data_IF_448782223111
#
_entry.id   IF_448782223111
#
_cell.length_a   1.000
_cell.length_b   1.000
_cell.length_c   1.000
_cell.angle_alpha   90.00
_cell.angle_beta   90.00
_cell.angle_gamma   90.00
#
_symmetry.space_group_name_H-M   'P 1'
#
loop_
_entity.id
_entity.type
_entity.pdbx_description
1 polymer ?
#
# COMPACT_ATOMS: atom_id res chain seq x y z
N UNK A 1 4.98 -10.44 -4.13
CA UNK A 1 6.02 -10.33 -2.69
C UNK A 1 7.34 -9.48 -3.24
N UNK A 2 7.57 -8.70 -2.43
CA UNK A 2 8.48 -7.86 -2.78
C UNK A 2 9.84 -8.22 -2.65
N UNK A 3 10.94 -7.74 -3.52
CA UNK A 3 12.25 -8.38 -3.06
C UNK A 3 13.39 -7.27 -3.32
N UNK A 4 13.11 -6.16 -3.74
CA UNK A 4 13.91 -4.87 -3.60
C UNK A 4 13.02 -3.91 -4.45
N UNK A 5 13.00 -2.40 -3.84
CA UNK A 5 13.05 -1.12 -4.33
C UNK A 5 13.84 -0.25 -3.98
N UNK A 6 14.37 0.33 -4.98
CA UNK A 6 14.96 1.71 -5.43
C UNK A 6 14.82 2.68 -5.72
N UNK A 7 14.82 3.71 -5.20
CA UNK A 7 14.79 5.36 -5.39
C UNK A 7 15.91 6.15 -5.82
N UNK A 8 16.40 7.13 -6.61
CA UNK A 8 17.05 8.23 -6.87
C UNK A 8 16.41 9.19 -7.15
N UNK A 9 17.21 10.53 -6.98
CA UNK A 9 16.90 11.59 -6.92
C UNK A 9 15.44 12.12 -6.62
N UNK A 10 14.78 12.13 -5.29
CA UNK A 10 13.17 11.92 -4.68
C UNK A 10 13.53 12.89 -3.75
N UNK A 11 13.21 13.72 -3.18
CA UNK A 11 13.10 14.99 -2.28
C UNK A 11 14.34 14.96 -1.70
N UNK A 12 14.93 14.40 -0.23
CA UNK A 12 15.78 14.46 0.44
C UNK A 12 17.10 13.25 0.16
N UNK A 13 16.35 12.69 -0.95
CA UNK A 13 17.06 11.30 -1.29
C UNK A 13 18.04 12.03 -3.34
N UNK A 14 19.10 11.86 -2.94
CA UNK A 14 20.63 12.51 -4.25
C UNK A 14 20.54 11.65 -4.83
N UNK A 15 21.33 10.45 -4.28
CA UNK A 15 22.01 9.26 -4.60
C UNK A 15 20.57 8.17 -4.65
N UNK A 16 21.10 6.89 -5.29
CA UNK A 16 20.32 5.89 -5.67
C UNK A 16 20.61 4.88 -3.77
N UNK A 17 18.83 4.63 -3.20
CA UNK A 17 19.06 4.04 -2.21
C UNK A 17 18.20 2.97 -2.52
N UNK A 18 18.39 2.16 -1.76
CA UNK A 18 18.04 0.18 -1.91
C UNK A 18 17.38 0.09 -0.74
N UNK A 19 16.17 -0.43 -0.44
CA UNK A 19 15.27 -1.14 0.08
C UNK A 19 15.23 -2.30 -0.55
N UNK A 20 16.26 -3.50 0.54
CA UNK A 20 16.49 -5.15 0.06
C UNK A 20 15.36 -5.72 0.69
N UNK A 21 14.70 -6.67 0.28
CA UNK A 21 13.86 -7.37 1.41
C UNK A 21 15.12 -8.96 0.72
N UNK A 22 15.77 -8.86 -0.03
CA UNK A 22 16.04 -10.25 -0.23
C UNK A 22 16.92 -10.88 0.97
N UNK A 23 17.26 -11.98 1.12
CA UNK A 23 17.32 -12.56 2.34
C UNK A 23 19.09 -12.90 2.24
N UNK A 24 19.80 -12.72 3.36
CA UNK A 24 21.31 -12.84 4.05
C UNK A 24 21.71 -14.27 3.85
N UNK A 25 23.30 -14.41 3.73
CA UNK A 25 23.38 -15.79 3.53
C UNK A 25 22.95 -16.85 4.72
N UNK A 26 22.86 -15.87 5.71
CA UNK A 26 22.44 -16.49 6.87
C UNK A 26 21.35 -16.85 6.98
N UNK A 27 21.11 -18.09 7.58
CA UNK A 27 20.44 -19.46 7.50
C UNK A 27 19.53 -19.69 9.22
N UNK A 28 19.68 -19.02 10.27
CA UNK A 28 19.28 -19.02 11.42
C UNK A 28 18.00 -18.90 11.71
N UNK A 29 17.50 -18.52 11.25
CA UNK A 29 15.70 -17.79 11.47
C UNK A 29 14.88 -18.44 10.08
N UNK A 30 14.73 -19.41 9.55
CA UNK A 30 14.29 -19.86 7.98
C UNK A 30 12.34 -18.92 8.57
N UNK A 31 12.25 -18.61 9.41
CA UNK A 31 10.77 -18.53 9.99
C UNK A 31 10.42 -17.21 9.51
N UNK A 32 11.51 -16.77 9.51
CA UNK A 32 11.29 -15.23 8.93
C UNK A 32 11.10 -14.48 7.40
N UNK A 33 11.01 -15.65 6.94
CA UNK A 33 11.48 -16.09 5.54
C UNK A 33 9.97 -16.33 4.56
N UNK A 34 9.70 -15.47 3.28
CA UNK A 34 8.64 -15.66 2.92
C UNK A 34 9.33 -16.78 1.87
N UNK A 35 8.12 -17.36 1.43
CA UNK A 35 8.45 -18.31 -0.45
C UNK A 35 7.80 -17.90 -1.72
N UNK A 36 8.46 -17.49 -2.56
CA UNK A 36 7.59 -17.65 -3.59
C UNK A 36 8.26 -18.21 -4.85
N UNK A 37 7.92 -19.42 -5.64
CA UNK A 37 8.57 -19.93 -6.40
C UNK A 37 9.88 -20.45 -5.80
N UNK A 38 10.90 -19.45 -6.84
CA UNK A 38 12.21 -19.68 -6.60
C UNK A 38 13.13 -18.64 -5.90
N UNK A 39 12.31 -18.06 -5.14
CA UNK A 39 12.62 -16.40 -4.59
C UNK A 39 12.28 -16.69 -3.42
N UNK A 40 13.02 -16.13 -2.20
CA UNK A 40 13.07 -15.86 -0.42
C UNK A 40 12.84 -14.14 -0.56
N UNK A 41 12.44 -14.06 0.57
CA UNK A 41 12.31 -12.92 0.72
C UNK A 41 11.92 -12.60 2.43
N UNK A 42 12.70 -11.42 3.05
CA UNK A 42 12.02 -11.15 4.53
C UNK A 42 11.04 -10.88 4.63
N UNK A 43 10.04 -11.36 5.48
CA UNK A 43 8.87 -11.38 6.08
C UNK A 43 8.84 -9.58 6.18
N UNK A 44 9.51 -9.17 7.08
CA UNK A 44 9.40 -7.97 7.07
C UNK A 44 11.23 -7.07 7.18
N UNK A 45 11.00 -5.24 7.23
CA UNK A 45 12.14 -4.52 6.93
C UNK A 45 11.76 -3.72 7.87
N UNK A 46 12.57 -3.19 8.77
CA UNK A 46 12.63 -1.96 9.60
C UNK A 46 13.63 -0.79 8.72
N UNK A 47 13.06 0.52 9.03
CA UNK A 47 13.75 1.29 8.59
C UNK A 47 14.47 2.52 9.79
N UNK A 48 15.20 2.43 10.47
CA UNK A 48 15.87 2.93 11.50
C UNK A 48 16.87 4.71 10.64
N UNK A 49 17.36 5.29 11.89
CA UNK A 49 17.80 6.74 11.55
C UNK A 49 17.47 7.85 12.41
N UNK A 50 18.48 8.61 12.89
CA UNK A 50 18.67 10.11 13.07
C UNK A 50 17.13 10.68 12.60
N UNK A 51 16.41 11.50 13.12
CA UNK A 51 15.59 12.69 12.85
C UNK A 51 15.77 13.25 11.55
N UNK A 52 15.54 13.43 10.84
CA UNK A 52 15.82 13.99 9.16
C UNK A 52 17.03 13.33 8.59
N UNK A 53 17.36 12.28 8.94
CA UNK A 53 17.88 11.02 8.11
C UNK A 53 17.42 10.52 6.93
N UNK A 54 16.11 11.25 6.57
CA UNK A 54 15.34 10.49 5.02
C UNK A 54 14.43 9.36 5.59
N UNK A 55 13.94 8.18 6.60
CA UNK A 55 13.19 7.22 6.56
C UNK A 55 11.59 7.30 5.51
N UNK A 56 11.31 9.05 6.38
CA UNK A 56 10.01 8.94 5.73
C UNK A 56 9.84 9.29 4.10
N UNK A 57 11.17 9.93 3.58
CA UNK A 57 11.14 9.89 2.72
C UNK A 57 11.47 8.72 1.28
N UNK A 58 11.75 7.55 2.17
CA UNK A 58 11.86 6.13 1.20
C UNK A 58 10.35 6.23 1.10
N UNK A 59 9.66 6.01 2.34
CA UNK A 59 8.33 5.63 2.34
C UNK A 59 7.68 6.24 1.20
N UNK A 60 7.89 7.95 0.97
CA UNK A 60 6.86 8.78 0.69
C UNK A 60 7.28 8.23 -0.99
N UNK A 61 8.62 8.21 -1.54
CA UNK A 61 9.00 7.69 -2.81
C UNK A 61 8.29 6.17 -3.26
N UNK A 62 8.38 5.32 -2.33
CA UNK A 62 7.40 4.53 -2.46
C UNK A 62 6.00 4.47 -2.63
N UNK A 63 5.45 5.30 -2.04
CA UNK A 63 4.18 6.02 -2.46
C UNK A 63 3.87 6.49 -3.61
N UNK A 64 5.02 7.62 -3.96
CA UNK A 64 4.61 8.39 -5.29
C UNK A 64 5.14 7.23 -6.56
N UNK A 65 5.82 6.47 -6.36
CA UNK A 65 5.71 5.38 -7.47
C UNK A 65 4.91 4.56 -7.82
N UNK A 66 4.15 3.95 -6.58
CA UNK A 66 2.46 3.01 -6.52
C UNK A 66 1.31 4.29 -7.08
N UNK A 67 1.48 5.29 -6.38
CA UNK A 67 0.92 6.43 -6.91
C UNK A 67 0.67 6.46 -8.77
N UNK A 68 1.78 7.41 -9.00
CA UNK A 68 1.85 7.16 -10.08
C UNK A 68 1.58 5.99 -11.52
N UNK A 69 1.57 4.95 -10.51
CA UNK A 69 1.00 3.61 -11.64
C UNK A 69 -0.35 3.43 -11.80
N UNK A 70 -1.08 3.46 -10.50
CA UNK A 70 -2.36 3.58 -10.13
C UNK A 70 -3.06 4.68 -11.25
N UNK A 71 -2.52 6.15 -11.01
CA UNK A 71 -3.01 6.67 -11.97
C UNK A 71 -3.21 7.19 -13.14
N UNK A 72 -2.07 6.55 -13.49
CA UNK A 72 -1.66 6.76 -14.95
C UNK A 72 -2.40 7.06 -16.54
N UNK A 73 -3.01 5.86 -16.15
CA UNK A 73 -3.82 5.50 -17.25
C UNK A 73 -5.08 6.74 -17.36
N UNK A 74 -5.35 6.92 -15.91
CA UNK A 74 -7.49 7.69 -15.87
C UNK A 74 -6.40 9.14 -16.26
N UNK A 75 -5.07 9.89 -16.46
CA UNK A 75 -4.57 10.94 -16.37
C UNK A 75 -4.33 11.66 -17.57
N UNK A 76 -5.07 12.66 -17.84
CA UNK A 76 -5.20 13.48 -19.51
C UNK A 76 -4.02 14.02 -19.39
N UNK A 77 -3.37 14.48 -20.75
CA UNK A 77 -2.52 14.66 -21.12
C UNK A 77 -2.35 16.15 -21.05
N UNK A 78 -3.11 16.87 -19.95
CA UNK A 78 -2.47 18.43 -19.16
C UNK A 78 -2.11 17.85 -17.80
N UNK A 79 -2.26 16.92 -16.90
CA UNK A 79 -2.20 16.96 -16.00
C UNK A 79 -1.25 15.49 -15.79
N UNK A 80 -0.38 16.83 -14.31
CA UNK A 80 0.94 16.47 -13.83
C UNK A 80 0.53 14.56 -13.25
N UNK A 81 2.57 14.18 -13.09
CA UNK A 81 2.67 13.33 -12.63
C UNK A 81 2.75 13.60 -11.24
N UNK A 82 1.70 12.88 -10.41
CA UNK A 82 1.63 13.35 -8.98
C UNK A 82 2.76 12.81 -8.13
N UNK A 83 3.47 13.77 -7.04
CA UNK A 83 4.55 13.35 -6.13
C UNK A 83 6.05 13.12 -6.83
N UNK A 84 6.22 13.80 -7.91
CA UNK A 84 7.94 13.82 -8.36
C UNK A 84 8.45 15.08 -8.10
N UNK A 85 8.98 14.77 -6.98
CA UNK A 85 9.53 16.02 -6.50
C UNK A 85 11.21 15.58 -6.11
N UNK A 86 12.00 16.11 -7.42
CA UNK A 86 13.36 15.83 -7.01
C UNK A 86 14.01 16.62 -6.19
N UNK A 87 15.47 16.23 -5.53
CA UNK A 87 16.26 16.38 -4.81
C UNK A 87 16.49 17.94 -5.08
N UNK A 88 16.35 19.10 -4.59
CA UNK A 88 16.16 20.58 -4.50
C UNK A 88 17.71 21.46 -4.44
N UNK A 89 18.92 20.79 -3.93
CA UNK A 89 19.92 21.35 -3.10
C UNK A 89 21.15 21.11 -4.06
N UNK A 90 20.92 20.64 -5.31
CA UNK A 90 21.90 20.47 -6.50
C UNK A 90 21.07 20.71 -7.71
N UNK A 91 21.62 21.69 -8.33
CA UNK A 91 20.85 21.95 -10.06
C UNK A 91 20.62 21.35 -10.69
N UNK A 92 21.70 20.08 -11.12
CA UNK A 92 21.58 19.08 -11.89
C UNK A 92 20.56 17.84 -11.81
N UNK A 93 20.13 17.71 -10.02
CA UNK A 93 19.56 17.17 -9.75
C UNK A 93 17.75 17.47 -9.37
N UNK A 94 17.98 18.75 -9.50
CA UNK A 94 17.03 19.56 -9.30
C UNK A 94 16.00 19.94 -10.53
N UNK A 95 16.83 19.96 -12.10
CA UNK A 95 15.86 19.70 -13.01
C UNK A 95 16.23 18.31 -13.33
N UNK A 96 16.45 17.33 -12.95
CA UNK A 96 16.46 15.73 -13.45
C UNK A 96 15.25 15.07 -12.64
N UNK A 97 14.85 14.15 -13.57
CA UNK A 97 14.08 13.24 -13.28
C UNK A 97 13.81 12.65 -11.98
N UNK A 98 12.79 12.15 -11.20
CA UNK A 98 12.68 11.21 -9.94
C UNK A 98 13.19 9.83 -10.58
N UNK A 99 13.63 8.73 -10.53
CA UNK A 99 13.99 7.61 -10.63
C UNK A 99 13.29 6.38 -9.49
N UNK A 100 12.95 5.48 -10.02
CA UNK A 100 12.13 4.24 -9.40
C UNK A 100 12.33 2.56 -10.14
N UNK A 101 12.62 1.87 -9.36
CA UNK A 101 13.09 0.29 -9.69
C UNK A 101 12.09 -0.32 -8.59
N UNK A 102 11.40 -1.20 -8.69
CA UNK A 102 11.06 -2.48 -8.33
C UNK A 102 11.28 -3.13 -8.92
N UNK A 103 11.59 -4.69 -7.65
CA UNK A 103 12.27 -6.05 -8.29
C UNK A 103 10.99 -7.06 -7.42
N UNK A 104 10.05 -7.76 -8.09
CA UNK A 104 9.28 -8.51 -7.33
C UNK A 104 8.81 -9.98 -7.83
N UNK A 105 8.16 -10.46 -7.29
CA UNK A 105 7.70 -11.44 -7.83
C UNK A 105 6.06 -11.40 -7.66
N UNK A 106 5.56 -11.41 -8.91
CA UNK A 106 3.77 -11.61 -8.80
C UNK A 106 3.10 -12.47 -8.96
N UNK A 107 1.75 -12.60 -8.92
CA UNK A 107 1.20 -13.22 -8.58
C UNK A 107 0.72 -14.68 -9.56
N UNK A 108 1.42 -14.57 -10.64
CA UNK A 108 1.88 -16.27 -11.05
C UNK A 108 3.46 -16.55 -10.70
N UNK A 109 3.94 -16.05 -9.89
CA UNK A 109 5.25 -16.56 -9.55
C UNK A 109 6.60 -16.21 -10.30
N UNK A 110 5.96 -14.98 -11.34
CA UNK A 110 7.34 -14.84 -12.27
C UNK A 110 7.78 -13.57 -11.72
N UNK A 111 9.17 -13.68 -11.25
CA UNK A 111 9.93 -12.63 -10.83
C UNK A 111 10.03 -11.39 -12.23
N UNK A 112 9.79 -10.24 -11.92
CA UNK A 112 9.57 -8.72 -12.48
C UNK A 112 10.74 -7.89 -12.08
N UNK A 113 11.54 -6.89 -13.44
CA UNK A 113 11.71 -6.28 -12.84
C UNK A 113 10.84 -4.96 -13.38
N UNK A 114 10.56 -3.88 -12.89
CA UNK A 114 10.19 -2.87 -13.22
C UNK A 114 10.41 -1.43 -12.91
N UNK A 115 11.09 -0.38 -13.83
CA UNK A 115 11.60 0.60 -13.31
C UNK A 115 11.40 1.72 -14.18
N UNK A 116 10.96 3.23 -13.93
CA UNK A 116 10.71 4.22 -14.42
C UNK A 116 11.34 5.77 -14.30
N UNK A 117 11.88 6.35 -14.58
CA UNK A 117 12.10 8.04 -14.58
C UNK A 117 11.22 8.86 -15.24
N UNK A 118 10.69 10.12 -14.15
CA UNK A 118 9.71 10.70 -14.31
C UNK A 118 9.93 12.06 -13.98
N UNK A 119 9.63 13.19 -14.37
CA UNK A 119 9.31 14.45 -13.29
C UNK A 119 7.86 14.60 -13.43
N UNK A 120 7.24 15.80 -13.18
CA UNK A 120 5.86 16.15 -13.04
C UNK A 120 5.35 16.16 -14.50
N UNK A 121 5.75 16.37 -15.49
CA UNK A 121 5.44 16.53 -16.63
C UNK A 121 5.04 15.31 -17.84
N UNK A 122 6.79 14.56 -17.57
CA UNK A 122 6.58 13.71 -18.51
C UNK A 122 7.65 12.26 -17.78
N UNK A 123 7.46 11.10 -18.75
CA UNK A 123 8.31 9.89 -18.23
C UNK A 123 9.10 9.95 -19.44
N UNK A 124 10.65 10.14 -18.71
CA UNK A 124 11.69 10.32 -19.70
C UNK A 124 12.10 8.60 -19.73
N UNK A 125 11.89 7.68 -18.92
CA UNK A 125 12.79 6.38 -18.98
C UNK A 125 11.34 5.14 -18.54
N UNK A 126 11.15 3.56 -19.24
CA UNK A 126 10.38 3.08 -18.56
C UNK A 126 10.75 1.77 -19.26
N UNK A 127 10.99 0.94 -18.19
CA UNK A 127 11.10 -0.88 -18.81
C UNK A 127 10.33 -1.84 -17.34
N UNK A 128 10.39 -2.92 -18.63
CA UNK A 128 9.54 -4.05 -17.87
C UNK A 128 10.51 -5.20 -18.60
N UNK A 129 11.07 -6.02 -17.58
CA UNK A 129 11.63 -7.06 -17.86
C UNK A 129 10.68 -8.09 -16.49
N UNK A 130 11.30 -9.89 -17.31
CA UNK A 130 10.62 -10.53 -16.62
C UNK A 130 11.35 -11.85 -16.87
N UNK A 131 11.47 -13.35 -15.31
CA UNK A 131 12.63 -13.78 -15.26
C UNK A 131 11.76 -14.80 -15.52
N UNK A 132 11.48 -15.62 -16.37
CA UNK A 132 11.52 -16.91 -16.53
C UNK A 132 12.48 -17.65 -15.72
N UNK A 133 13.67 -17.60 -16.19
CA UNK A 133 15.09 -18.07 -16.15
C UNK A 133 16.27 -17.06 -15.40
N UNK A 134 17.35 -17.51 -15.43
CA UNK A 134 18.59 -16.42 -14.33
C UNK A 134 18.73 -15.41 -15.28
N UNK A 135 18.37 -15.49 -16.71
CA UNK A 135 18.45 -14.37 -17.64
C UNK A 135 16.65 -13.62 -17.33
N UNK A 136 17.59 -11.95 -17.33
CA UNK A 136 16.16 -10.99 -17.63
C UNK A 136 15.71 -11.19 -19.72
N UNK A 137 14.59 -11.18 -19.10
CA UNK A 137 13.59 -10.94 -20.87
C UNK A 137 12.94 -9.56 -20.93
N UNK A 138 13.10 -8.75 -21.76
CA UNK A 138 12.16 -7.88 -21.95
C UNK A 138 11.20 -7.69 -22.32
N UNK A 139 10.28 -7.16 -21.67
CA UNK A 139 9.19 -6.82 -22.19
C UNK A 139 8.74 -5.97 -23.36
N UNK A 140 9.10 -4.75 -22.63
CA UNK A 140 9.58 -3.55 -23.29
C UNK A 140 10.86 -2.47 -22.74
N UNK A 141 11.12 -1.71 -23.67
CA UNK A 141 12.17 -0.41 -23.07
C UNK A 141 11.25 0.65 -23.49
N UNK A 142 11.34 1.90 -22.92
CA UNK A 142 10.88 3.07 -23.31
C UNK A 142 12.02 4.23 -22.85
N UNK A 143 12.23 5.06 -23.75
CA UNK A 143 13.05 6.29 -23.58
C UNK A 143 12.34 7.42 -24.30
N UNK A 144 12.10 8.64 -23.52
CA UNK A 144 11.10 9.44 -24.37
C UNK A 144 9.49 9.19 -25.32
N UNK A 145 9.73 8.78 -26.58
CA UNK A 145 8.97 8.32 -27.25
C UNK A 145 9.38 7.14 -28.56
N UNK A 146 10.75 6.61 -27.77
CA UNK A 146 11.09 5.45 -28.60
C UNK A 146 10.72 4.47 -27.56
N UNK A 147 10.17 3.35 -28.55
CA UNK A 147 10.45 2.21 -27.91
C UNK A 147 10.91 0.90 -27.89
N UNK A 148 11.59 -0.03 -27.46
CA UNK A 148 11.82 -1.44 -27.95
C UNK A 148 11.73 -2.36 -27.23
N UNK A 149 10.85 -3.50 -28.13
CA UNK A 149 10.24 -4.47 -27.55
C UNK A 149 11.05 -5.88 -27.74
N UNK A 150 10.98 -7.52 -27.65
CA UNK A 150 11.63 -8.37 -28.63
C UNK A 150 11.17 -8.33 -29.82
N UNK A 151 11.91 -9.11 -30.70
CA UNK A 151 11.14 -8.96 -32.22
C UNK A 151 9.97 -9.60 -32.27
N UNK A 152 9.52 -10.87 -31.46
CA UNK A 152 8.70 -11.26 -31.89
C UNK A 152 7.34 -10.81 -31.07
N UNK A 153 7.14 -9.71 -30.51
CA UNK A 153 6.50 -9.01 -29.79
C UNK A 153 6.35 -7.05 -30.29
N UNK A 154 6.58 -6.65 -31.32
CA UNK A 154 6.78 -5.84 -31.71
C UNK A 154 5.32 -5.23 -32.37
N UNK A 155 4.82 -6.12 -33.33
CA UNK A 155 3.85 -5.45 -33.63
C UNK A 155 2.52 -5.63 -32.58
N UNK A 156 2.66 -6.57 -31.61
CA UNK A 156 1.61 -6.96 -30.98
C UNK A 156 1.35 -4.92 -29.57
N UNK A 157 2.39 -4.62 -29.68
CA UNK A 157 3.06 -3.87 -28.66
C UNK A 157 2.93 -2.22 -28.98
N UNK A 158 2.55 -2.41 -30.83
CA UNK A 158 3.10 -0.83 -31.63
C UNK A 158 1.69 -0.05 -31.36
N UNK A 159 0.66 -1.00 -31.15
CA UNK A 159 -0.37 -0.32 -30.98
C UNK A 159 -1.02 0.44 -29.83
N UNK A 160 -0.65 0.06 -28.82
CA UNK A 160 -0.20 0.83 -27.45
C UNK A 160 0.23 2.13 -27.70
N UNK A 161 1.51 2.33 -28.22
CA UNK A 161 2.31 3.55 -28.36
C UNK A 161 1.52 4.70 -28.60
N UNK A 162 0.18 4.84 -29.89
CA UNK A 162 -0.47 5.96 -30.02
C UNK A 162 -1.33 6.33 -28.81
N UNK A 163 -1.58 5.27 -27.59
CA UNK A 163 -2.73 5.99 -26.71
C UNK A 163 -1.84 6.23 -25.22
N UNK A 164 -0.38 6.20 -25.37
CA UNK A 164 0.32 6.81 -24.40
C UNK A 164 0.44 7.78 -24.48
N UNK A 165 0.02 8.63 -23.97
CA UNK A 165 0.56 10.17 -24.04
C UNK A 165 2.18 10.12 -22.98
N UNK A 166 2.84 11.33 -23.54
CA UNK A 166 3.89 12.10 -22.73
C UNK A 166 4.12 11.37 -20.84
N UNK A 167 2.76 11.73 -20.57
CA UNK A 167 3.00 12.06 -18.94
C UNK A 167 2.06 10.51 -18.53
N UNK A 168 2.01 9.39 -19.04
CA UNK A 168 1.31 8.51 -18.97
C UNK A 168 2.98 6.94 -18.90
N UNK A 169 2.28 6.15 -17.63
CA UNK A 169 3.23 4.92 -18.13
C UNK A 169 2.78 4.24 -18.82
N UNK A 170 3.78 3.51 -19.90
CA UNK A 170 3.42 2.26 -20.82
C UNK A 170 2.65 1.31 -20.17
N UNK A 171 3.46 0.87 -18.90
CA UNK A 171 2.87 -0.52 -18.49
C UNK A 171 1.23 -0.44 -18.13
N UNK A 172 0.83 0.70 -17.52
CA UNK A 172 -0.53 0.97 -17.66
C UNK A 172 -1.16 1.22 -18.62
N UNK A 173 -0.90 2.21 -19.48
CA UNK A 173 -1.64 1.97 -20.81
C UNK A 173 -1.31 0.89 -21.37
N UNK A 174 -0.81 0.19 -21.78
CA UNK A 174 -0.73 -1.22 -22.44
C UNK A 174 -1.24 -2.50 -21.69
N UNK A 175 -1.83 -2.08 -20.03
CA UNK A 175 -2.33 -3.47 -19.78
C UNK A 175 -3.78 -3.06 -19.32
N UNK A 176 -4.27 -1.36 -19.56
CA UNK A 176 -5.36 -0.98 -19.57
C UNK A 176 -6.01 -1.64 -21.29
N UNK A 177 -4.90 -2.02 -22.05
CA UNK A 177 -5.62 -2.15 -23.32
C UNK A 177 -5.29 -2.93 -23.98
N UNK A 178 -5.41 -4.33 -22.81
CA UNK A 178 -5.14 -5.38 -22.76
C UNK A 178 -4.02 -6.11 -23.31
N UNK A 179 -2.88 -5.47 -22.89
CA UNK A 179 -1.42 -6.64 -23.25
C UNK A 179 -1.85 -7.38 -22.02
N UNK A 180 -1.50 -8.98 -22.13
CA UNK A 180 -1.14 -10.14 -21.10
C UNK A 180 -0.27 -9.99 -20.82
N UNK A 181 1.07 -9.53 -21.32
CA UNK A 181 2.33 -9.89 -21.13
C UNK A 181 2.45 -8.55 -19.75
N UNK A 182 2.27 -7.15 -19.32
CA UNK A 182 2.04 -6.66 -18.56
C UNK A 182 1.34 -6.77 -17.60
N UNK A 183 0.35 -7.20 -17.49
CA UNK A 183 -0.86 -6.93 -16.86
C UNK A 183 -0.45 -8.01 -15.37
N UNK A 184 0.68 -8.76 -14.95
CA UNK A 184 0.77 -9.12 -13.94
C UNK A 184 1.88 -8.36 -13.34
N UNK A 185 2.57 -7.60 -13.91
CA UNK A 185 3.38 -6.71 -13.19
C UNK A 185 2.37 -5.28 -12.85
N UNK A 186 1.39 -5.30 -13.92
CA UNK A 186 0.90 -3.99 -13.39
C UNK A 186 -0.04 -4.29 -12.11
N UNK A 187 -0.74 -5.45 -11.89
CA UNK A 187 -1.68 -6.08 -10.92
C UNK A 187 -0.88 -5.97 -9.70
N UNK A 188 0.28 -6.76 -9.93
CA UNK A 188 1.18 -6.39 -8.38
C UNK A 188 1.13 -4.76 -8.43
N UNK A 189 1.53 -4.02 -8.56
CA UNK A 189 2.16 -2.56 -8.36
C UNK A 189 0.91 -1.91 -7.69
N UNK A 190 0.07 -2.53 -8.79
CA UNK A 190 -1.71 -1.66 -8.56
C UNK A 190 -2.48 -2.41 -7.39
N UNK A 191 -2.54 -3.35 -7.01
CA UNK A 191 -3.03 -4.33 -6.25
C UNK A 191 -2.43 -4.88 -4.86
N UNK A 192 -1.23 -5.15 -5.21
CA UNK A 192 -0.88 -6.04 -4.21
C UNK A 192 0.68 -5.00 -2.94
N UNK A 193 0.11 -3.89 -2.78
CA UNK A 193 0.40 -3.12 -2.43
C UNK A 193 0.04 -2.13 -1.27
N UNK A 194 -0.54 -1.77 0.10
CA UNK A 194 -0.84 -1.45 0.79
C UNK A 194 -0.23 0.06 1.65
N UNK A 195 -0.14 1.22 1.02
CA UNK A 195 0.54 1.89 2.25
C UNK A 195 -0.23 2.32 3.48
N UNK A 196 0.61 2.54 4.40
CA UNK A 196 -0.48 3.12 5.70
C UNK A 196 0.11 4.25 5.99
N UNK A 197 -0.56 5.29 6.63
CA UNK A 197 0.28 6.46 7.38
C UNK A 197 -1.05 6.59 8.37
N UNK A 198 -0.83 7.02 9.61
CA UNK A 198 -1.25 7.13 10.43
C UNK A 198 -2.08 8.77 10.58
N UNK A 199 -1.67 9.43 9.69
CA UNK A 199 -1.88 10.82 9.37
C UNK A 199 -3.04 10.95 8.35
N UNK A 200 -2.88 9.78 7.79
CA UNK A 200 -4.17 9.49 6.58
C UNK A 200 -5.15 9.10 7.60
N UNK A 201 -6.70 9.69 6.97
CA UNK A 201 -8.03 9.06 7.66
C UNK A 201 -8.16 7.67 7.51
N UNK A 202 -7.77 6.52 7.74
CA UNK A 202 -8.03 5.58 7.86
C UNK A 202 -9.83 5.23 8.42
N UNK A 203 -10.19 6.35 9.09
CA UNK A 203 -11.77 5.58 9.43
C UNK A 203 -12.48 5.53 8.39
N UNK A 204 -12.87 6.09 7.52
CA UNK A 204 -13.52 6.39 6.33
C UNK A 204 -13.72 5.21 5.73
N UNK A 205 -12.48 4.98 5.51
CA UNK A 205 -12.82 3.03 4.73
C UNK A 205 -12.77 1.91 5.76
N UNK A 206 -11.93 2.38 6.82
CA UNK A 206 -12.64 0.93 7.58
C UNK A 206 -13.96 0.84 8.11
N UNK A 207 -14.46 2.01 8.38
CA UNK A 207 -15.98 2.38 8.56
C UNK A 207 -17.00 1.21 7.23
N UNK A 208 -16.43 1.71 6.20
CA UNK A 208 -16.91 1.52 4.87
C UNK A 208 -16.81 -0.40 4.98
N UNK A 209 -16.08 -0.87 5.21
CA UNK A 209 -15.70 -2.12 6.10
C UNK A 209 -16.61 -2.88 7.05
N UNK A 210 -16.36 -2.34 7.86
CA UNK A 210 -17.53 -2.48 8.49
C UNK A 210 -18.96 -2.64 8.12
N UNK A 211 -19.44 -1.73 7.95
CA UNK A 211 -20.45 -1.39 7.43
C UNK A 211 -21.13 -2.78 5.66
N UNK A 212 -20.41 -3.18 5.16
CA UNK A 212 -19.82 -4.26 4.19
C UNK A 212 -19.55 -5.42 4.76
N UNK A 213 -19.49 -5.59 6.33
CA UNK A 213 -19.38 -6.90 6.67
C UNK A 213 -21.07 -8.02 7.30
N UNK A 214 -21.25 -7.93 6.40
CA UNK A 214 -22.95 -8.91 6.49
C UNK A 214 -22.72 -10.28 7.18
N UNK A 215 -21.44 -10.80 7.55
CA UNK A 215 -20.75 -12.38 7.77
C UNK A 215 -20.58 -11.93 8.87
N UNK A 216 -19.58 -10.96 9.83
CA UNK A 216 -19.53 -10.96 10.67
C UNK A 216 -18.20 -11.55 10.60
N UNK A 217 -16.90 -11.43 9.59
CA UNK A 217 -16.23 -12.20 9.38
C UNK A 217 -15.09 -10.84 9.96
N UNK A 218 -15.08 -9.74 9.37
CA UNK A 218 -14.27 -8.80 9.97
C UNK A 218 -13.98 -8.55 11.52
N UNK A 219 -15.27 -8.19 12.05
CA UNK A 219 -15.67 -8.34 13.12
C UNK A 219 -15.11 -9.52 13.91
N UNK A 220 -14.94 -10.74 13.87
CA UNK A 220 -14.51 -11.85 14.34
C UNK A 220 -12.89 -11.76 14.56
N UNK A 221 -12.51 -11.33 13.26
CA UNK A 221 -11.03 -11.06 12.83
C UNK A 221 -10.68 -10.10 13.80
N UNK A 222 -11.26 -8.94 13.76
CA UNK A 222 -11.00 -7.69 15.10
C UNK A 222 -10.58 -8.00 16.21
N UNK A 223 -11.97 -9.07 16.83
CA UNK A 223 -12.08 -9.63 18.51
C UNK A 223 -11.03 -10.29 18.58
N UNK A 224 -10.68 -11.26 17.29
CA UNK A 224 -9.54 -12.47 17.32
C UNK A 224 -8.53 -11.78 18.05
N UNK A 225 -7.96 -10.57 16.82
CA UNK A 225 -6.60 -9.65 16.60
C UNK A 225 -6.86 -8.58 18.12
N UNK A 226 -7.69 -8.51 18.81
CA UNK A 226 -7.55 -7.75 19.95
C UNK A 226 -7.54 -8.27 21.53
N UNK A 227 -7.68 -9.53 21.34
CA UNK A 227 -7.73 -10.68 22.79
C UNK A 227 -5.74 -11.05 21.99
N UNK A 228 -5.41 -11.61 20.90
CA UNK A 228 -4.42 -11.60 21.11
C UNK A 228 -3.22 -10.41 21.26
N UNK A 229 -3.80 -9.30 21.57
CA UNK A 229 -2.63 -8.01 22.07
C UNK A 229 -3.30 -8.19 23.25
N UNK A 230 -3.99 -8.73 23.81
CA UNK A 230 -4.01 -8.30 25.83
C UNK A 230 -5.61 -7.63 25.84
N UNK A 231 -6.08 -7.41 24.59
CA UNK A 231 -7.27 -6.32 25.05
C UNK A 231 -8.17 -6.88 25.25
N UNK A 232 -8.90 -6.44 26.24
CA UNK A 232 -10.10 -7.47 26.70
C UNK A 232 -11.66 -6.95 26.44
N UNK A 233 -12.04 -7.09 25.24
CA UNK A 233 -13.17 -7.08 24.22
C UNK A 233 -13.55 -8.09 23.84
N UNK A 234 -14.83 -8.47 24.27
CA UNK A 234 -15.86 -8.97 24.05
C UNK A 234 -16.53 -9.76 22.71
N UNK A 235 -17.06 -8.29 22.47
CA UNK A 235 -18.09 -7.75 21.47
C UNK A 235 -17.58 -6.70 20.92
N UNK A 236 -17.89 -5.90 19.67
CA UNK A 236 -18.22 -4.84 18.63
C UNK A 236 -19.61 -4.52 18.40
N UNK A 237 -19.86 -3.21 18.11
CA UNK A 237 -21.31 -3.23 17.74
C UNK A 237 -20.88 -1.66 17.13
N UNK A 238 -21.55 -1.50 15.74
CA UNK A 238 -21.17 -0.53 15.02
C UNK A 238 -22.59 -0.63 14.53
N UNK A 239 -23.28 0.95 14.82
CA UNK A 239 -24.36 1.38 14.50
C UNK A 239 -24.43 2.32 13.28
N UNK A 240 -24.51 2.19 12.17
CA UNK A 240 -24.13 3.52 10.93
C UNK A 240 -26.08 3.91 10.80
N UNK A 241 -26.26 5.05 10.99
CA UNK A 241 -27.11 5.48 10.91
C UNK A 241 -27.09 6.47 9.64
N UNK A 242 -27.87 6.56 8.78
CA UNK A 242 -28.57 7.78 7.74
C UNK A 242 -28.99 9.20 8.57
N UNK A 243 -28.01 10.27 8.94
CA UNK A 243 -28.08 11.56 9.21
C UNK A 243 -29.66 11.84 8.13
N UNK A 244 -30.40 12.16 8.27
CA UNK A 244 -31.97 12.52 7.64
C UNK A 244 -31.40 13.99 7.33
N UNK A 245 -32.26 14.47 6.16
CA UNK A 245 -32.22 16.23 5.53
C UNK A 245 -31.68 17.19 6.17
N UNK A 246 -32.01 17.43 7.76
CA UNK A 246 -31.99 18.27 8.47
C UNK A 246 -30.26 18.98 8.63
N UNK A 247 -29.70 18.49 8.73
CA UNK A 247 -28.29 19.54 8.48
C UNK A 247 -28.09 20.03 6.92
N UNK A 248 -28.01 21.68 7.90
CA UNK A 248 -27.32 22.79 6.56
C UNK A 248 -26.37 21.73 5.63
N UNK A 249 -26.98 22.34 4.46
CA UNK A 249 -25.87 21.67 3.16
C UNK A 249 -24.43 22.38 3.39
N UNK A 250 -23.62 22.02 3.90
CA UNK A 250 -22.42 21.83 3.54
C UNK A 250 -21.75 20.88 2.65
N UNK A 251 -21.68 22.62 1.58
CA UNK A 251 -21.39 22.15 0.11
C UNK A 251 -19.67 22.09 0.38
N UNK A 252 -19.23 20.49 0.13
CA UNK A 252 -17.77 20.91 0.01
C UNK A 252 -17.37 20.98 -1.54
N UNK A 253 -17.06 21.78 -1.99
CA UNK A 253 -16.18 22.06 -3.38
C UNK A 253 -14.51 21.59 -3.80
N UNK A 254 -14.29 21.24 -4.27
CA UNK A 254 -12.62 20.67 -4.86
C UNK A 254 -12.19 22.32 -5.20
N UNK A 255 -10.65 22.17 -5.10
CA UNK A 255 -10.03 23.18 -4.87
C UNK A 255 -10.29 24.33 -6.60
N UNK A 256 -10.71 23.67 -7.68
CA UNK A 256 -11.64 24.37 -8.73
C UNK A 256 -13.03 24.88 -8.38
N UNK A 257 -13.96 24.92 -6.89
CA UNK A 257 -15.01 25.45 -6.83
C UNK A 257 -16.17 24.72 -7.09
N UNK A 258 -15.79 23.28 -7.75
CA UNK A 258 -17.24 22.86 -8.29
C UNK A 258 -17.41 22.00 -7.00
N UNK A 259 -18.77 21.46 -6.62
CA UNK A 259 -19.54 21.21 -5.65
C UNK A 259 -18.54 19.73 -5.48
N UNK A 260 -18.20 18.81 -4.71
CA UNK A 260 -18.17 17.42 -4.72
C UNK A 260 -19.41 16.88 -4.22
N UNK A 261 -19.88 15.59 -4.80
CA UNK A 261 -20.88 15.14 -4.37
C UNK A 261 -20.91 14.66 -2.69
N UNK A 262 -21.62 14.67 -2.39
CA UNK A 262 -22.17 14.63 -0.85
C UNK A 262 -22.38 12.92 -0.80
N UNK A 263 -21.58 12.34 -0.65
CA UNK A 263 -22.66 10.87 0.35
C UNK A 263 -23.28 11.49 1.28
N UNK A 264 -24.28 10.22 1.09
CA UNK A 264 -25.02 10.55 2.45
C UNK A 264 -24.24 10.67 3.72
N UNK A 265 -24.09 11.82 4.61
CA UNK A 265 -23.73 11.87 6.49
C UNK A 265 -24.30 10.94 6.83
N UNK A 266 -23.24 10.29 7.20
CA UNK A 266 -24.20 8.93 8.48
C UNK A 266 -23.60 9.02 9.88
N UNK A 267 -24.04 9.19 10.73
CA UNK A 267 -23.76 9.01 12.45
C UNK A 267 -23.34 7.73 12.63
N UNK A 268 -22.30 7.86 13.04
CA UNK A 268 -21.75 6.16 13.50
C UNK A 268 -20.87 6.05 14.69
N UNK A 269 -22.09 4.92 15.66
CA UNK A 269 -21.48 4.65 17.05
C UNK A 269 -20.61 3.72 17.02
N UNK A 270 -19.76 3.27 17.17
CA UNK A 270 -18.99 2.05 17.76
C UNK A 270 -18.50 1.94 19.36
N UNK A 271 -19.16 0.48 19.37
CA UNK A 271 -19.42 0.02 21.28
C UNK A 271 -18.36 -1.14 21.13
N UNK A 272 -18.11 -0.54 22.18
CA UNK A 272 -16.76 -2.38 22.73
C UNK A 272 -17.22 -2.36 23.69
N UNK A 273 -17.75 -4.33 23.61
CA UNK A 273 -18.50 -4.43 24.91
C UNK A 273 -17.40 -4.95 25.96
N UNK A 274 -17.27 -4.96 27.23
CA UNK A 274 -16.67 -6.21 28.07
C UNK A 274 -17.55 -6.66 29.02
N UNK A 275 -16.86 -8.05 29.60
CA UNK A 275 -17.51 -8.84 30.00
C UNK A 275 -16.99 -8.27 31.72
N UNK A 276 -17.65 -8.07 32.92
CA UNK A 276 -17.59 -8.10 34.14
C UNK A 276 -18.12 -9.08 34.87
N UNK A 277 -17.36 -9.61 35.36
CA UNK A 277 -17.73 -10.80 36.58
C UNK A 277 -17.82 -9.71 37.74
N UNK A 278 -19.21 -9.75 38.63
CA UNK A 278 -19.38 -9.73 39.81
C UNK A 278 -19.26 -10.25 40.85
N UNK A 279 -19.07 -9.39 41.72
CA UNK A 279 -18.12 -10.07 43.17
C UNK A 279 -19.50 -11.67 43.42
N UNK A 280 -21.00 -11.19 43.27
CA UNK A 280 -21.77 -12.40 42.93
C UNK A 280 -21.84 -13.57 42.24
N UNK A 281 -20.45 -14.10 41.45
CA UNK A 281 -20.78 -14.55 40.07
C UNK A 281 -21.35 -14.47 39.15
N UNK A 282 -22.38 -13.17 38.87
CA UNK A 282 -23.01 -13.17 37.71
C UNK A 282 -22.20 -12.46 36.73
N UNK A 283 -21.80 -12.27 35.32
CA UNK A 283 -21.72 -12.02 34.93
C UNK A 283 -22.44 -10.63 33.99
N UNK A 284 -22.10 -9.86 33.68
CA UNK A 284 -22.80 -9.04 32.56
C UNK A 284 -21.82 -8.20 31.94
N UNK A 285 -22.10 -7.93 30.45
CA UNK A 285 -21.76 -7.14 29.41
C UNK A 285 -21.92 -5.62 29.49
N UNK A 286 -20.73 -5.10 29.49
CA UNK A 286 -21.18 -3.68 29.26
C UNK A 286 -20.38 -2.94 28.22
N UNK A 287 -21.02 -1.86 27.70
CA UNK A 287 -20.46 -1.49 26.62
C UNK A 287 -20.40 0.12 26.28
N UNK A 288 -18.78 0.23 25.89
CA UNK A 288 -18.42 1.56 25.78
C UNK A 288 -17.93 2.15 24.64
N UNK A 289 -18.31 3.43 24.33
CA UNK A 289 -17.62 4.11 23.27
C UNK A 289 -16.32 3.89 22.75
N UNK A 290 -15.99 3.67 21.56
CA UNK A 290 -15.21 3.54 21.35
C UNK A 290 -13.80 4.61 21.56
N UNK A 291 -14.54 5.64 21.67
CA UNK A 291 -13.91 6.99 22.02
C UNK A 291 -13.59 7.20 23.09
N UNK A 292 -13.83 6.57 24.44
CA UNK A 292 -13.59 6.29 25.50
C UNK A 292 -11.83 5.22 25.49
N UNK A 293 -12.26 4.13 24.88
CA UNK A 293 -10.89 3.32 24.90
C UNK A 293 -9.73 3.56 24.69
N UNK A 294 -8.51 2.97 25.03
CA UNK A 294 -7.35 3.30 24.88
C UNK A 294 -6.66 4.01 23.52
N UNK A 295 -5.63 4.65 23.29
CA UNK A 295 -5.26 5.04 21.88
C UNK A 295 -4.74 3.47 21.09
N UNK A 296 -4.34 2.57 22.28
CA UNK A 296 -3.59 1.46 21.12
C UNK A 296 -5.18 0.48 21.14
N UNK A 297 -5.89 0.72 21.36
CA UNK A 297 -7.17 -0.12 20.99
C UNK A 297 -8.03 0.25 19.81
N UNK A 298 -7.53 2.04 19.93
CA UNK A 298 -8.70 2.50 18.53
C UNK A 298 -7.75 2.09 17.55
N UNK A 299 -6.10 2.44 17.66
CA UNK A 299 -5.78 2.13 16.03
C UNK A 299 -5.56 0.53 16.07
N UNK A 300 -5.43 -0.78 16.79
CA UNK A 300 -6.00 -2.01 16.84
C UNK A 300 -6.83 -2.05 15.74
N UNK A 301 -8.30 -1.75 16.17
CA UNK A 301 -9.62 -1.47 15.72
C UNK A 301 -9.44 -1.04 14.39
N UNK A 302 -9.02 0.39 14.08
CA UNK A 302 -8.44 0.84 13.15
C UNK A 302 -7.94 0.58 12.04
N UNK A 303 -6.74 -0.03 12.28
CA UNK A 303 -5.86 -1.57 11.60
C UNK A 303 -6.77 -2.67 11.10
N UNK A 304 -7.87 -3.17 11.87
CA UNK A 304 -7.72 -4.53 11.58
C UNK A 304 -8.51 -4.65 10.21
N UNK A 305 -9.45 -3.89 9.45
CA UNK A 305 -10.01 -4.23 8.25
C UNK A 305 -8.63 -4.30 7.36
N UNK A 306 -7.90 -3.36 6.91
CA UNK A 306 -6.21 -3.51 6.31
C UNK A 306 -5.64 -4.60 7.00
N UNK A 307 -5.30 -4.69 7.89
CA UNK A 307 -4.53 -6.23 7.98
C UNK A 307 -5.58 -7.35 7.68
N UNK A 308 -6.78 -7.64 7.34
CA UNK A 308 -7.40 -8.71 7.41
C UNK A 308 -7.44 -9.00 5.88
N UNK A 309 -7.46 -7.55 4.93
CA UNK A 309 -6.78 -7.43 3.60
C UNK A 309 -5.75 -7.79 3.20
N UNK A 310 -4.85 -7.46 4.17
CA UNK A 310 -3.27 -7.47 3.91
C UNK A 310 -3.45 -9.38 3.90
N UNK A 311 -3.34 -10.14 5.14
CA UNK A 311 -3.09 -11.28 5.00
C UNK A 311 -3.91 -12.10 4.44
N UNK A 312 -5.45 -11.88 4.16
CA UNK A 312 -6.05 -12.22 2.91
C UNK A 312 -5.79 -12.99 1.16
N UNK A 313 -4.94 -11.28 1.39
CA UNK A 313 -4.88 -10.98 -0.30
C UNK A 313 -3.31 -11.38 -0.23
N UNK A 314 -2.57 -12.01 0.55
CA UNK A 314 -1.09 -11.75 0.58
C UNK A 314 -0.22 -10.54 0.22
N UNK A 315 -0.79 -9.36 0.33
CA UNK A 315 -0.13 -8.33 0.25
C UNK A 315 1.12 -7.44 0.63
N UNK A 316 1.58 -6.76 0.21
CA UNK A 316 2.75 -5.96 0.58
C UNK A 316 2.19 -4.68 1.75
N UNK A 317 2.55 -4.77 2.95
CA UNK A 317 2.44 -3.22 3.65
C UNK A 317 3.02 -2.31 3.78
N UNK A 318 3.18 -0.84 3.77
CA UNK A 318 4.07 0.03 4.07
C UNK A 318 3.29 0.73 4.73
N UNK A 319 4.75 0.97 6.28
CA UNK A 319 3.86 1.41 7.11
C UNK A 319 5.12 2.69 7.71
N UNK A 320 4.29 4.09 7.45
CA UNK A 320 5.41 5.62 8.54
C UNK A 320 4.92 5.03 9.51
N UNK A 321 5.99 5.65 10.76
CA UNK A 321 6.00 6.00 11.84
C UNK A 321 4.90 4.88 12.55
N UNK A 322 5.11 3.63 12.57
CA UNK A 322 4.31 2.49 13.09
C UNK A 322 4.29 2.24 14.88
N UNK A 323 5.24 3.18 15.28
CA UNK A 323 5.97 3.63 16.85
C UNK A 323 5.25 5.19 16.96
N UNK A 324 4.63 5.51 16.18
CA UNK A 324 4.03 6.15 16.64
C UNK A 324 3.00 6.26 17.51
N UNK A 325 2.12 6.94 18.47
CA UNK A 325 1.24 6.72 19.38
C UNK A 325 0.45 5.15 19.89
N UNK A 326 1.43 3.39 19.51
CA UNK A 326 1.58 2.59 20.00
C UNK A 326 2.43 2.24 20.94
N UNK A 327 2.12 1.26 22.05
CA UNK A 327 2.82 0.83 22.73
C UNK A 327 3.74 0.09 22.40
N UNK A 328 5.07 0.08 22.82
CA UNK A 328 5.92 -0.75 22.32
C UNK A 328 5.96 -2.54 21.84
N UNK A 329 4.54 -2.81 23.08
CA UNK A 329 4.17 -4.75 22.55
C UNK A 329 3.05 -4.31 21.59
N UNK A 330 2.37 -3.70 21.13
CA UNK A 330 2.27 -3.44 20.15
C UNK A 330 2.61 -3.14 18.93
N UNK A 331 3.68 -2.68 18.74
CA UNK A 331 4.85 -2.82 17.66
C UNK A 331 5.26 -4.42 17.71
N UNK A 332 5.65 -4.62 18.54
CA UNK A 332 6.19 -6.11 18.42
C UNK A 332 5.19 -6.69 18.04
N UNK A 333 3.74 -7.19 18.54
CA UNK A 333 2.67 -7.90 18.01
C UNK A 333 2.60 -7.67 16.60
N UNK A 334 2.22 -6.26 16.12
CA UNK A 334 2.23 -6.08 14.82
C UNK A 334 2.63 -6.81 13.69
N UNK A 335 4.40 -6.70 14.05
CA UNK A 335 5.42 -6.82 13.35
C UNK A 335 5.26 -8.44 13.82
N UNK A 336 5.12 -9.66 14.81
CA UNK A 336 4.84 -10.92 15.05
C UNK A 336 3.76 -11.16 14.07
N UNK A 337 2.79 -10.86 13.91
CA UNK A 337 1.17 -10.99 12.79
C UNK A 337 1.77 -11.79 11.29
N UNK A 338 3.23 -10.59 10.78
CA UNK A 338 3.64 -11.63 9.61
C UNK A 338 4.52 -12.40 9.80
N UNK A 339 5.02 -12.65 11.11
CA UNK A 339 5.50 -14.30 11.28
C UNK A 339 5.18 -14.75 11.76
N UNK A 340 3.47 -15.08 12.28
CA UNK A 340 3.14 -16.04 12.42
C UNK A 340 2.25 -16.98 11.17
N UNK A 341 2.22 -18.39 11.20
CA UNK A 341 1.98 -18.77 9.98
C UNK A 341 0.34 -18.82 9.85
N UNK A 342 -0.42 -19.25 11.12
CA UNK A 342 -1.30 -19.32 11.42
C UNK A 342 -2.28 -18.20 10.94
N UNK A 343 -1.73 -16.94 10.76
CA UNK A 343 -2.50 -15.60 10.71
C UNK A 343 -1.86 -15.11 9.50
N UNK A 344 -0.80 -15.10 8.86
CA UNK A 344 0.10 -14.72 7.93
C UNK A 344 -0.14 -16.53 6.46
N UNK A 345 -0.89 -16.72 6.07
CA UNK A 345 -0.44 -17.79 5.45
C UNK A 345 -0.19 -17.32 3.92
N UNK A 346 -0.65 -16.33 3.55
CA UNK A 346 -0.57 -16.12 2.16
C UNK A 346 0.77 -15.54 2.09
N UNK A 347 1.96 -15.14 3.18
CA UNK A 347 3.17 -14.71 2.91
C UNK A 347 2.95 -12.97 2.65
N UNK A 348 2.10 -12.53 3.17
CA UNK A 348 1.86 -11.35 2.79
C UNK A 348 3.22 -10.46 3.71
#
# INVERSE_FOLDING_TARGET
MLLQFKVKNFQSIKEEAILSMVPSSDKSHPENLAHEGKKDALKSAAIYGANAAGKSAVIRAFVAAIMAVRTSDTRNITQKIPGMVPFQFDEETAQGPCSFEFYFVAQNGVPYRYGFAADADCVHEEYLYYYASARPSRVFERTGEKFMYNQTDEGAFSKYEEKNTPNKLFLATATNWGNAKTAPAYQWLADSIDVYNPELAIQPTALQAFEQDEQGELKQFTLSLLRQADINIDDIQVDITPLGNQTKEIVFTDPAGNPVPQGQVKAVHIHAGHYVQSQSGEGAQFFLDLNEESLGTKQLFWLSPILKEVFGKGKTMVIDELDRSLHPFLVQFLVELFHTPEINQTNA
#
